data_IF_750904487245
#
_entry.id   IF_750904487245
#
_cell.length_a   1.000
_cell.length_b   1.000
_cell.length_c   1.000
_cell.angle_alpha   90.00
_cell.angle_beta   90.00
_cell.angle_gamma   90.00
#
_symmetry.space_group_name_H-M   'P 1'
#
loop_
_entity.id
_entity.type
_entity.pdbx_description
1 polymer ?
#
# COMPACT_ATOMS: atom_id res chain seq x y z
N UNK A 1 -42.55 39.17 14.64
CA UNK A 1 -42.40 38.08 15.44
C UNK A 1 -43.00 36.81 14.20
N UNK A 2 -41.58 36.81 13.16
CA UNK A 2 -41.70 36.23 11.71
C UNK A 2 -40.68 35.73 11.48
N UNK A 3 -39.25 35.28 11.97
CA UNK A 3 -38.32 35.01 11.25
C UNK A 3 -37.15 33.62 12.03
N UNK A 4 -38.43 33.04 12.14
CA UNK A 4 -37.99 31.64 12.85
C UNK A 4 -37.75 30.55 12.30
N UNK A 5 -38.21 30.38 10.86
CA UNK A 5 -38.52 29.02 9.98
C UNK A 5 -37.60 28.60 8.93
N UNK A 6 -36.25 29.60 9.15
CA UNK A 6 -35.59 28.64 7.23
C UNK A 6 -34.39 28.14 8.34
N UNK A 7 -34.39 27.78 9.65
CA UNK A 7 -32.62 27.41 10.35
C UNK A 7 -33.04 25.83 9.91
N UNK A 8 -33.41 24.82 9.11
CA UNK A 8 -34.21 23.60 9.18
C UNK A 8 -33.56 22.73 8.55
N UNK A 9 -32.22 23.35 7.27
CA UNK A 9 -31.81 22.51 6.03
C UNK A 9 -30.91 22.31 6.53
N UNK A 10 -30.11 22.20 7.88
CA UNK A 10 -28.73 21.96 8.29
C UNK A 10 -28.12 20.53 8.39
N UNK A 11 -28.81 18.96 7.84
CA UNK A 11 -28.91 17.94 8.28
C UNK A 11 -29.09 16.50 7.27
N UNK A 12 -28.45 17.02 5.82
CA UNK A 12 -28.13 15.70 5.21
C UNK A 12 -27.21 15.71 4.13
N UNK A 13 -25.90 15.84 4.32
CA UNK A 13 -25.22 14.93 3.71
C UNK A 13 -23.82 14.01 4.40
N UNK A 14 -24.71 13.09 4.53
CA UNK A 14 -23.28 11.85 5.07
C UNK A 14 -22.07 12.08 4.49
N UNK A 15 -21.51 12.21 5.00
CA UNK A 15 -20.21 12.15 3.87
C UNK A 15 -19.56 10.37 3.81
N UNK A 16 -19.71 10.49 2.93
CA UNK A 16 -19.61 8.82 2.27
C UNK A 16 -18.04 8.47 2.69
N UNK A 17 -17.67 8.05 3.40
CA UNK A 17 -16.46 7.65 4.16
C UNK A 17 -16.28 6.72 2.63
N UNK A 18 -15.48 7.02 2.06
CA UNK A 18 -14.70 6.30 0.93
C UNK A 18 -14.06 5.23 1.56
N UNK A 19 -14.20 3.81 1.95
CA UNK A 19 -12.86 3.14 2.86
C UNK A 19 -12.33 3.17 1.32
N UNK A 20 -11.11 3.26 2.05
CA UNK A 20 -9.47 3.47 1.20
C UNK A 20 -9.55 2.08 0.61
N UNK A 21 -9.94 2.15 -1.24
CA UNK A 21 -10.16 1.14 -1.86
C UNK A 21 -8.45 0.86 -2.42
N UNK A 22 -8.03 1.39 -1.88
CA UNK A 22 -6.32 1.46 -2.38
C UNK A 22 -5.26 0.74 -1.64
N UNK A 23 -4.33 -0.16 -1.86
CA UNK A 23 -3.12 -0.95 -0.85
C UNK A 23 -2.80 0.01 0.27
N UNK A 24 -3.56 -0.77 1.04
CA UNK A 24 -2.70 -0.64 2.84
C UNK A 24 -2.44 -1.77 3.74
N UNK A 25 -1.76 -1.01 4.67
CA UNK A 25 -1.19 -2.68 5.60
C UNK A 25 -0.04 -2.99 4.64
N UNK A 26 0.96 -1.84 4.04
CA UNK A 26 2.16 -2.28 3.51
C UNK A 26 3.41 -2.55 4.07
N UNK A 27 4.32 -3.65 4.30
CA UNK A 27 5.11 -3.76 4.63
C UNK A 27 5.99 -4.89 3.86
N UNK A 28 7.26 -4.82 4.74
CA UNK A 28 8.51 -5.79 3.78
C UNK A 28 9.06 -6.38 5.15
N UNK A 29 10.09 -7.57 5.16
CA UNK A 29 10.59 -7.91 6.16
C UNK A 29 12.09 -8.27 4.98
N UNK A 30 13.08 -8.32 5.78
CA UNK A 30 14.32 -8.96 5.29
C UNK A 30 14.72 -10.17 6.04
N UNK A 31 15.04 -11.09 4.84
CA UNK A 31 15.72 -12.37 5.12
C UNK A 31 16.96 -12.68 4.89
N UNK A 32 17.65 -13.69 4.97
CA UNK A 32 19.23 -13.97 4.99
C UNK A 32 19.37 -13.18 3.56
N UNK A 33 19.14 -13.67 2.63
CA UNK A 33 19.56 -13.33 1.14
C UNK A 33 18.63 -12.67 -0.02
N UNK A 34 17.41 -12.66 1.13
CA UNK A 34 15.82 -12.00 0.14
C UNK A 34 15.12 -11.05 0.84
N UNK A 35 14.13 -10.40 0.32
CA UNK A 35 13.60 -9.52 1.36
C UNK A 35 12.11 -10.41 0.79
N UNK A 36 10.95 -9.78 1.69
CA UNK A 36 9.06 -10.30 1.10
C UNK A 36 8.94 -8.97 1.29
N UNK A 37 8.11 -8.93 0.74
CA UNK A 37 6.66 -7.49 0.69
C UNK A 37 5.41 -8.23 0.46
N UNK A 38 4.92 -7.37 1.17
CA UNK A 38 3.16 -7.44 1.25
C UNK A 38 2.46 -6.07 1.28
N UNK A 39 1.40 -6.32 0.66
CA UNK A 39 0.19 -5.03 0.74
C UNK A 39 -1.05 -5.66 1.05
N UNK A 40 -2.04 -5.22 1.71
CA UNK A 40 -3.70 -5.37 1.89
C UNK A 40 -4.51 -4.57 0.68
N UNK A 41 -5.63 -5.08 0.39
CA UNK A 41 -6.44 -4.10 -0.44
C UNK A 41 -6.47 -4.79 -2.21
N UNK A 42 -6.47 -3.66 -2.99
CA UNK A 42 -6.78 -3.10 -4.03
C UNK A 42 -5.84 -2.68 -4.45
N UNK A 43 -5.16 -2.73 -5.59
CA UNK A 43 -4.40 -2.26 -6.44
C UNK A 43 -2.89 -3.26 -6.46
N UNK A 44 -1.99 -2.33 -7.67
CA UNK A 44 -0.74 -3.22 -7.47
C UNK A 44 0.78 -2.24 -7.08
N UNK A 45 1.46 -3.53 -6.70
CA UNK A 45 2.42 -2.87 -5.69
C UNK A 45 3.80 -4.32 -6.54
N UNK A 46 4.79 -3.53 -6.50
CA UNK A 46 6.41 -4.64 -6.51
C UNK A 46 6.87 -3.92 -5.21
N UNK A 47 8.22 -4.51 -4.87
CA UNK A 47 9.52 -4.22 -4.09
C UNK A 47 10.67 -3.95 -4.44
N UNK A 48 11.71 -3.08 -3.99
CA UNK A 48 12.87 -2.60 -4.37
C UNK A 48 13.52 -3.32 -3.16
N UNK A 49 14.83 -3.89 -3.61
CA UNK A 49 15.55 -4.56 -2.14
C UNK A 49 16.92 -3.41 -2.37
N UNK A 50 17.42 -2.91 -1.73
CA UNK A 50 18.92 -2.81 -1.70
C UNK A 50 19.39 -3.92 -0.79
N UNK A 51 20.86 -4.18 -1.86
CA UNK A 51 21.85 -5.00 -1.63
C UNK A 51 22.88 -4.59 -0.75
N UNK A 52 23.96 -4.92 -0.03
CA UNK A 52 24.86 -4.59 0.37
C UNK A 52 25.89 -4.57 -0.36
N UNK A 53 25.95 -4.65 -1.61
CA UNK A 53 26.92 -4.23 -2.37
C UNK A 53 26.20 -2.98 -3.13
N UNK A 54 25.51 -2.31 -2.86
CA UNK A 54 24.74 -1.45 -3.43
C UNK A 54 23.78 -1.36 -4.48
N UNK A 55 23.60 -2.82 -5.04
CA UNK A 55 22.75 -3.26 -6.01
C UNK A 55 21.38 -2.75 -5.67
N UNK A 56 20.48 -2.79 -6.49
CA UNK A 56 19.01 -2.58 -6.19
C UNK A 56 18.13 -3.85 -7.11
N UNK A 57 17.46 -4.71 -6.92
CA UNK A 57 16.62 -5.45 -6.93
C UNK A 57 15.72 -5.77 -6.71
N UNK A 58 14.76 -5.92 -8.10
CA UNK A 58 13.07 -5.78 -7.79
C UNK A 58 12.83 -6.94 -8.57
N UNK A 59 11.31 -6.81 -7.43
CA UNK A 59 10.34 -8.12 -7.34
C UNK A 59 9.33 -7.68 -8.69
N UNK A 60 8.86 -9.05 -9.53
CA UNK A 60 7.69 -8.92 -10.25
C UNK A 60 6.73 -7.56 -9.58
N UNK A 61 6.00 -7.07 -10.43
CA UNK A 61 4.59 -6.44 -9.48
C UNK A 61 3.75 -7.63 -9.90
N UNK A 62 2.64 -7.28 -8.33
CA UNK A 62 1.39 -7.95 -8.30
C UNK A 62 0.11 -7.05 -8.30
N UNK A 63 -0.84 -7.62 -8.93
CA UNK A 63 -2.00 -6.68 -8.39
C UNK A 63 -3.18 -7.44 -7.90
N UNK A 64 -3.49 -6.94 -6.82
CA UNK A 64 -4.38 -7.48 -6.34
C UNK A 64 -5.92 -7.02 -6.69
N UNK A 65 -6.68 -7.65 -6.13
CA UNK A 65 -8.49 -7.71 -6.14
C UNK A 65 -8.90 -7.24 -5.49
N UNK A 66 -8.55 -8.24 -4.59
CA UNK A 66 -9.41 -7.89 -2.99
C UNK A 66 -8.22 -8.50 -1.95
N UNK A 67 -7.55 -7.99 -0.80
CA UNK A 67 -7.05 -9.76 0.06
C UNK A 67 -5.08 -9.00 0.00
N UNK A 68 -4.71 -10.14 0.40
CA UNK A 68 -3.66 -9.45 0.41
C UNK A 68 -2.36 -10.57 -0.91
N UNK A 69 -1.56 -9.65 -1.15
CA UNK A 69 -0.55 -9.95 -2.27
C UNK A 69 0.83 -10.31 -1.46
N UNK A 70 1.85 -10.73 -2.39
CA UNK A 70 3.01 -10.94 -2.05
C UNK A 70 4.30 -10.87 -2.81
N UNK A 71 5.12 -9.72 -2.52
CA UNK A 71 6.30 -9.92 -3.44
C UNK A 71 7.71 -10.21 -2.84
N UNK A 72 8.27 -10.97 -3.68
CA UNK A 72 9.84 -11.22 -3.26
C UNK A 72 10.95 -10.48 -4.34
N UNK A 73 11.71 -10.29 -3.71
CA UNK A 73 13.29 -10.53 -3.95
C UNK A 73 14.56 -10.71 -3.46
N UNK A 74 15.58 -11.23 -4.49
CA UNK A 74 16.81 -11.72 -3.89
C UNK A 74 17.93 -11.21 -4.11
N UNK A 75 18.78 -10.67 -2.99
CA UNK A 75 20.05 -9.95 -3.14
C UNK A 75 20.96 -11.47 -3.59
N UNK A 76 22.47 -11.46 -4.12
CA UNK A 76 23.51 -12.51 -4.65
C UNK A 76 23.76 -12.63 -2.78
N UNK A 77 24.05 -11.71 -2.07
CA UNK A 77 24.93 -11.77 -0.96
C UNK A 77 23.38 -11.54 0.22
N UNK A 78 23.39 -10.59 0.62
CA UNK A 78 22.29 -9.57 1.81
C UNK A 78 21.50 -8.99 1.53
N UNK A 79 19.99 -8.25 1.47
CA UNK A 79 19.33 -7.29 1.54
C UNK A 79 19.73 -6.25 2.53
N UNK A 80 20.26 -5.17 2.31
CA UNK A 80 20.52 -4.10 3.31
C UNK A 80 18.79 -3.40 3.81
N UNK A 81 18.11 -3.44 2.69
CA UNK A 81 16.92 -2.54 2.89
C UNK A 81 15.95 -2.99 1.77
N UNK A 82 14.85 -2.86 2.12
CA UNK A 82 13.49 -3.64 0.93
C UNK A 82 12.33 -2.04 1.31
N UNK A 83 11.68 -1.66 0.30
CA UNK A 83 10.26 -1.06 -0.35
C UNK A 83 9.73 -1.18 -0.63
N UNK A 84 8.24 -0.97 -0.34
CA UNK A 84 7.57 -1.19 -1.26
C UNK A 84 7.19 0.02 -2.29
N UNK A 85 7.03 -0.33 -3.54
CA UNK A 85 6.42 0.52 -4.53
C UNK A 85 5.32 0.16 -5.28
N UNK A 86 4.38 1.20 -5.03
CA UNK A 86 3.27 1.14 -5.06
C UNK A 86 3.04 1.72 -6.73
N UNK A 87 2.29 1.21 -7.57
CA UNK A 87 1.95 1.58 -8.79
C UNK A 87 0.36 2.13 -8.73
N UNK A 88 0.68 3.25 -9.59
CA UNK A 88 -0.75 3.83 -10.31
C UNK A 88 -1.24 3.39 -11.47
#
# INVERSE_FOLDING_TARGET
MRALLVAALMLLSAGVAAADTGLHDCGARLGDRSATGWCHGTGAFAMDVTCVDGHVERSGTVYIEDGYGLVSASCFDRPRDARIVVKS
#
